data_IF_501546437020
#
_entry.id   IF_501546437020
#
_cell.length_a   1.000
_cell.length_b   1.000
_cell.length_c   1.000
_cell.angle_alpha   90.00
_cell.angle_beta   90.00
_cell.angle_gamma   90.00
#
_symmetry.space_group_name_H-M   'P 1'
#
loop_
_entity.id
_entity.type
_entity.pdbx_description
1 polymer ?
#
# COMPACT_ATOMS: atom_id res chain seq x y z
N UNK A 1 3.09 -3.78 13.93
CA UNK A 1 3.01 -5.10 13.98
C UNK A 1 2.11 -6.33 14.47
N UNK A 2 1.54 -7.27 13.63
CA UNK A 2 0.67 -8.36 14.21
C UNK A 2 1.65 -10.11 13.98
N UNK A 3 1.00 -10.66 14.50
CA UNK A 3 0.89 -12.03 14.65
C UNK A 3 -0.24 -12.55 14.53
N UNK A 4 -0.08 -13.88 13.88
CA UNK A 4 -1.35 -14.57 13.43
C UNK A 4 -1.01 -15.79 13.39
N UNK A 5 -1.42 -17.27 13.69
CA UNK A 5 -1.38 -17.98 14.22
C UNK A 5 -2.34 -19.29 13.42
N UNK A 6 -1.23 -20.38 12.93
CA UNK A 6 -2.24 -21.75 11.93
C UNK A 6 -1.96 -21.47 10.62
N UNK A 7 -2.80 -22.50 9.58
CA UNK A 7 -2.70 -22.44 8.29
C UNK A 7 -3.06 -21.60 7.76
N UNK A 8 -2.33 -21.24 6.79
CA UNK A 8 -2.57 -20.07 5.72
C UNK A 8 -2.50 -18.47 6.23
N UNK A 9 -2.18 -18.69 7.50
CA UNK A 9 -2.01 -17.46 8.35
C UNK A 9 -1.15 -16.98 7.92
N UNK A 10 -0.78 -15.31 7.84
CA UNK A 10 -0.10 -14.26 7.70
C UNK A 10 0.50 -13.58 8.57
N UNK A 11 1.77 -12.74 9.09
CA UNK A 11 2.17 -12.33 9.98
C UNK A 11 2.81 -10.86 9.85
N UNK A 12 2.76 -10.06 10.14
CA UNK A 12 3.40 -8.88 10.12
C UNK A 12 4.21 -8.12 10.96
N UNK A 13 6.01 -8.27 10.75
CA UNK A 13 6.17 -8.06 11.73
C UNK A 13 7.76 -7.25 11.01
N UNK A 14 7.89 -5.93 11.82
CA UNK A 14 8.94 -4.65 10.77
C UNK A 14 8.88 -4.60 9.50
N UNK A 15 7.43 -4.19 9.16
CA UNK A 15 7.40 -4.17 7.73
C UNK A 15 7.25 -4.84 6.75
N UNK A 16 7.52 -6.23 7.21
CA UNK A 16 8.03 -7.97 6.43
C UNK A 16 6.57 -8.71 7.00
N UNK A 17 5.87 -9.66 5.41
CA UNK A 17 4.80 -10.29 5.81
C UNK A 17 5.03 -11.51 5.48
N UNK A 18 5.01 -12.30 6.72
CA UNK A 18 5.41 -13.52 7.14
C UNK A 18 4.20 -14.69 6.69
N UNK A 19 4.03 -15.25 5.49
CA UNK A 19 2.57 -16.05 4.96
C UNK A 19 3.14 -17.41 5.29
N UNK A 20 2.43 -18.17 5.78
CA UNK A 20 2.32 -19.88 5.84
C UNK A 20 1.63 -20.56 4.82
N UNK A 21 2.32 -22.04 4.74
CA UNK A 21 1.47 -22.87 3.55
C UNK A 21 0.39 -22.56 3.93
N UNK A 22 -0.72 -22.86 2.75
CA UNK A 22 -2.05 -23.00 3.22
C UNK A 22 -2.51 -24.37 3.16
N UNK A 23 -1.90 -25.40 3.04
CA UNK A 23 -1.93 -26.85 2.74
C UNK A 23 -1.20 -27.36 3.47
N UNK A 24 -2.31 -28.57 4.26
CA UNK A 24 -1.73 -28.93 5.56
C UNK A 24 -0.36 -29.52 5.55
N UNK A 25 -0.38 -30.17 4.22
CA UNK A 25 0.90 -30.82 4.25
C UNK A 25 2.29 -30.15 4.24
N UNK A 26 2.26 -29.03 3.55
CA UNK A 26 3.35 -28.09 3.69
C UNK A 26 3.44 -27.49 4.59
N UNK A 27 2.30 -27.13 5.43
CA UNK A 27 2.26 -26.23 6.75
C UNK A 27 2.81 -27.00 8.00
N UNK A 28 2.33 -28.87 7.86
CA UNK A 28 3.45 -29.41 8.80
C UNK A 28 4.66 -29.25 9.13
N UNK A 29 5.24 -30.05 7.23
CA UNK A 29 6.88 -30.30 6.91
C UNK A 29 7.24 -28.36 7.31
N UNK A 30 6.40 -27.07 7.16
CA UNK A 30 6.62 -26.20 7.58
C UNK A 30 7.21 -25.67 8.85
N UNK A 31 6.23 -26.23 9.32
CA UNK A 31 6.19 -26.51 11.16
C UNK A 31 7.46 -27.01 11.84
N UNK A 32 7.72 -28.00 11.11
CA UNK A 32 9.13 -29.36 11.46
C UNK A 32 10.15 -28.61 11.41
N UNK A 33 10.31 -27.75 9.96
CA UNK A 33 11.74 -26.78 9.54
C UNK A 33 11.91 -26.02 10.55
N UNK A 34 10.79 -25.26 11.41
CA UNK A 34 10.84 -24.28 12.06
C UNK A 34 11.12 -24.66 13.54
N UNK A 35 10.37 -25.72 13.97
CA UNK A 35 10.98 -25.81 15.57
C UNK A 35 12.75 -26.84 15.15
N UNK A 36 13.10 -27.48 14.13
CA UNK A 36 14.23 -27.79 14.31
C UNK A 36 15.43 -26.35 13.39
N UNK A 37 14.97 -25.25 13.40
CA UNK A 37 15.58 -24.18 13.28
C UNK A 37 15.98 -24.13 11.74
N UNK A 38 15.71 -24.75 10.73
CA UNK A 38 16.21 -24.78 9.57
C UNK A 38 15.69 -23.81 8.65
N UNK A 39 14.31 -23.31 9.14
CA UNK A 39 13.53 -21.91 7.88
C UNK A 39 14.75 -20.93 8.30
N UNK A 40 14.85 -20.36 7.08
CA UNK A 40 15.21 -19.08 6.68
C UNK A 40 13.80 -18.53 5.68
N UNK A 41 13.52 -17.10 5.95
CA UNK A 41 12.34 -16.61 5.36
C UNK A 41 13.20 -16.09 3.94
N UNK A 42 13.01 -16.42 2.90
CA UNK A 42 13.16 -16.11 1.51
C UNK A 42 12.61 -15.32 1.36
N UNK A 43 13.33 -14.32 1.80
CA UNK A 43 13.26 -12.25 1.10
C UNK A 43 13.52 -12.09 0.24
N UNK A 44 12.63 -12.90 -1.43
CA UNK A 44 13.02 -12.30 -2.44
C UNK A 44 13.24 -10.88 -2.52
N UNK A 45 14.21 -10.47 -3.99
CA UNK A 45 14.23 -9.09 -4.11
C UNK A 45 12.75 -8.33 -4.27
N UNK A 46 11.68 -8.93 -4.22
CA UNK A 46 10.34 -8.88 -4.28
C UNK A 46 9.69 -7.95 -2.82
N UNK A 47 10.86 -7.78 -1.78
CA UNK A 47 10.40 -7.64 -0.46
C UNK A 47 10.06 -6.34 -0.34
N UNK A 48 10.62 -5.12 -0.85
CA UNK A 48 10.11 -3.91 -1.16
C UNK A 48 8.82 -3.87 -1.54
N UNK A 49 8.64 -3.92 -3.02
CA UNK A 49 7.52 -4.00 -3.82
C UNK A 49 6.68 -4.60 -2.66
N UNK A 50 6.08 -5.95 -2.22
CA UNK A 50 5.45 -6.38 -1.34
C UNK A 50 5.11 -5.61 -0.52
N UNK A 51 6.30 -5.34 0.40
CA UNK A 51 5.83 -4.28 1.57
C UNK A 51 4.79 -2.80 0.84
N UNK A 52 5.74 -2.17 -0.34
CA UNK A 52 4.52 -1.26 -1.06
C UNK A 52 3.12 -1.23 -1.40
N UNK A 53 2.93 -2.57 -1.98
CA UNK A 53 1.42 -3.15 -2.09
C UNK A 53 0.82 -3.41 -0.75
N UNK A 54 1.70 -4.32 0.31
CA UNK A 54 0.89 -4.32 1.63
C UNK A 54 0.11 -2.60 2.23
N UNK A 55 1.11 -1.44 2.01
CA UNK A 55 0.69 -0.52 2.73
C UNK A 55 -0.52 0.37 1.46
N UNK A 56 -0.21 0.06 0.66
CA UNK A 56 -1.67 0.51 -0.12
C UNK A 56 -2.50 0.08 -0.01
N UNK A 57 -2.46 -1.40 0.24
CA UNK A 57 -3.83 -2.50 0.27
C UNK A 57 -4.50 -2.31 1.22
N UNK A 58 -3.37 -2.04 2.56
CA UNK A 58 -4.17 -1.61 4.21
C UNK A 58 -4.63 -0.37 4.06
N UNK A 59 -3.93 0.59 3.53
CA UNK A 59 -4.49 2.24 3.86
C UNK A 59 -5.45 2.72 3.08
N UNK A 60 -5.61 1.95 1.85
CA UNK A 60 -6.58 2.61 0.88
C UNK A 60 -7.92 2.00 1.15
N UNK A 61 -8.06 1.01 2.27
CA UNK A 61 -9.34 0.29 2.91
C UNK A 61 -9.49 1.13 4.29
N UNK A 62 -8.78 2.04 4.54
CA UNK A 62 -9.24 2.77 5.81
C UNK A 62 -9.61 4.59 5.07
N UNK A 63 -10.82 4.68 5.87
CA UNK A 63 -11.25 6.34 6.23
C UNK A 63 -9.86 7.11 6.19
N UNK A 64 -8.46 6.21 7.00
CA UNK A 64 -7.81 7.53 7.47
C UNK A 64 -6.15 7.52 5.95
N UNK A 65 -6.50 6.44 4.74
CA UNK A 65 -6.08 6.62 3.49
C UNK A 65 -4.33 6.44 3.33
N UNK A 66 -3.81 6.87 2.74
CA UNK A 66 -2.30 6.26 2.29
C UNK A 66 -1.84 7.66 2.81
N UNK A 67 -0.78 7.24 3.65
CA UNK A 67 0.27 9.16 4.08
C UNK A 67 0.95 8.93 3.20
N UNK A 68 0.95 9.78 2.60
CA UNK A 68 1.97 10.28 1.02
C UNK A 68 3.11 10.71 1.37
N UNK A 69 3.52 11.02 2.39
CA UNK A 69 5.18 11.79 2.73
C UNK A 69 5.71 11.01 3.31
N UNK A 70 4.74 9.47 4.31
CA UNK A 70 5.88 8.37 4.54
C UNK A 70 5.98 7.42 4.00
N UNK A 71 4.78 7.09 2.68
CA UNK A 71 4.90 6.35 1.55
C UNK A 71 6.10 6.72 0.98
N UNK A 72 6.56 8.42 0.19
CA UNK A 72 7.75 8.67 -0.45
C UNK A 72 8.47 8.31 0.29
N UNK A 73 9.30 8.55 1.70
CA UNK A 73 10.20 8.50 2.49
C UNK A 73 10.47 7.35 2.24
N UNK A 74 9.82 5.74 2.25
CA UNK A 74 10.14 4.74 2.43
C UNK A 74 10.38 3.97 1.18
N UNK A 75 9.58 4.72 -0.03
CA UNK A 75 9.30 3.14 -1.11
C UNK A 75 10.12 4.35 -2.42
N UNK A 76 10.20 5.59 -1.95
CA UNK A 76 10.92 6.60 -2.93
C UNK A 76 9.46 7.70 -3.86
N UNK A 77 10.52 8.67 -4.34
CA UNK A 77 9.54 10.04 -4.75
C UNK A 77 8.98 9.51 -6.16
N UNK A 78 9.81 8.52 -7.10
CA UNK A 78 9.49 8.34 -8.08
C UNK A 78 8.07 7.19 -8.32
N UNK A 79 8.16 6.57 -7.33
CA UNK A 79 7.00 5.61 -7.39
C UNK A 79 5.90 6.57 -6.59
N UNK A 80 5.85 7.57 -5.81
CA UNK A 80 4.96 7.83 -5.29
C UNK A 80 4.24 8.73 -6.24
N UNK A 81 5.22 9.65 -7.05
CA UNK A 81 4.47 10.45 -8.07
C UNK A 81 3.78 9.53 -9.43
N UNK A 82 4.62 8.16 -9.43
CA UNK A 82 3.88 7.57 -10.45
C UNK A 82 2.49 7.37 -9.97
N UNK A 83 2.12 6.91 -8.40
CA UNK A 83 1.15 6.32 -7.71
C UNK A 83 -0.21 7.75 -7.96
N UNK A 84 0.43 8.75 -7.67
CA UNK A 84 -0.44 9.78 -7.71
C UNK A 84 -0.97 10.62 -8.94
N UNK A 85 0.10 10.49 -10.08
CA UNK A 85 -0.11 10.04 -11.41
C UNK A 85 -1.33 9.41 -11.72
N UNK A 86 -1.12 8.34 -11.60
CA UNK A 86 -2.20 6.81 -12.23
C UNK A 86 -3.84 7.35 -11.10
N UNK A 87 -3.66 8.18 -10.32
CA UNK A 87 -5.00 8.74 -9.86
C UNK A 87 -5.21 9.87 -9.81
N UNK A 88 -4.87 10.55 -10.66
CA UNK A 88 -5.90 11.94 -11.02
C UNK A 88 -6.80 11.56 -11.68
N UNK A 89 -7.34 10.88 -12.40
CA UNK A 89 -8.51 11.06 -13.33
C UNK A 89 -9.34 10.38 -12.48
N UNK A 90 -9.13 9.73 -11.15
CA UNK A 90 -9.89 9.24 -10.33
C UNK A 90 -10.39 10.35 -9.19
N UNK A 91 -9.18 11.50 -9.17
CA UNK A 91 -9.55 12.48 -8.20
C UNK A 91 -10.35 13.42 -8.84
N UNK A 92 -10.42 14.02 -10.15
CA UNK A 92 -11.41 13.90 -10.98
C UNK A 92 -12.98 13.60 -10.86
N UNK A 93 -12.74 12.26 -11.07
CA UNK A 93 -14.04 11.57 -10.87
C UNK A 93 -15.16 11.39 -9.35
N UNK A 94 -13.85 12.29 -8.37
CA UNK A 94 -14.46 11.74 -6.92
C UNK A 94 -14.11 10.57 -6.47
N UNK A 95 -13.70 9.53 -7.51
CA UNK A 95 -13.28 8.11 -6.31
C UNK A 95 -12.53 8.43 -5.85
N UNK A 96 -11.55 8.99 -5.76
CA UNK A 96 -10.25 8.99 -5.00
C UNK A 96 -10.38 10.50 -4.25
N UNK A 97 -10.14 10.24 -3.28
CA UNK A 97 -9.94 11.89 -2.37
C UNK A 97 -8.50 12.53 -1.83
N UNK A 98 -7.62 13.09 -2.32
CA UNK A 98 -6.53 13.81 -2.03
C UNK A 98 -6.98 14.90 -0.59
N UNK A 99 -6.05 14.93 0.25
CA UNK A 99 -6.15 15.51 1.27
C UNK A 99 -4.63 16.64 1.68
N UNK A 100 -5.00 17.70 2.24
CA UNK A 100 -3.85 18.12 3.34
C UNK A 100 -3.55 17.62 4.09
N UNK A 101 -2.46 17.96 4.98
CA UNK A 101 -2.22 18.13 6.34
C UNK A 101 -3.44 17.79 7.40
N UNK A 102 -4.08 18.89 7.43
CA UNK A 102 -5.28 19.27 8.24
C UNK A 102 -6.48 18.20 7.85
N UNK A 103 -6.22 17.45 6.84
CA UNK A 103 -7.41 16.35 6.22
C UNK A 103 -8.30 16.57 5.77
N UNK A 104 -8.39 18.18 5.29
CA UNK A 104 -9.39 18.68 3.87
C UNK A 104 -8.90 18.77 2.82
N UNK A 105 -9.92 17.66 2.06
CA UNK A 105 -10.33 17.34 0.86
C UNK A 105 -9.45 18.60 -0.09
N UNK A 106 -8.87 18.63 -1.12
CA UNK A 106 -8.13 19.07 -1.87
C UNK A 106 -9.10 19.40 -3.20
N UNK A 107 -9.65 20.37 -4.09
CA UNK A 107 -9.83 20.51 -4.87
C UNK A 107 -9.13 19.69 -6.26
N UNK A 108 -9.47 18.97 -7.76
CA UNK A 108 -9.01 18.68 -8.39
C UNK A 108 -7.70 19.21 -8.81
N UNK A 109 -8.26 20.76 -9.24
CA UNK A 109 -6.92 21.58 -9.85
C UNK A 109 -5.71 21.99 -8.98
N UNK A 110 -5.98 21.74 -7.36
CA UNK A 110 -5.14 21.78 -6.63
C UNK A 110 -4.32 20.66 -6.75
N UNK A 111 -4.90 19.40 -6.21
CA UNK A 111 -3.85 18.28 -6.85
C UNK A 111 -3.24 17.82 -8.01
N UNK A 112 -3.95 18.61 -9.47
CA UNK A 112 -3.18 18.81 -10.35
C UNK A 112 -1.99 19.79 -9.97
N UNK A 113 -2.01 20.83 -9.88
CA UNK A 113 -1.19 22.11 -9.54
C UNK A 113 0.07 21.07 -8.71
N UNK A 114 -0.37 20.53 -7.44
CA UNK A 114 0.70 20.17 -6.95
C UNK A 114 1.85 18.63 -7.49
N UNK A 115 0.73 17.52 -8.81
CA UNK A 115 1.70 17.16 -9.41
C UNK A 115 2.56 17.66 -10.49
N UNK A 116 2.58 18.57 -10.49
CA UNK A 116 3.32 19.49 -11.30
C UNK A 116 4.10 20.38 -10.44
N UNK A 117 4.16 20.96 -9.50
CA UNK A 117 5.56 21.18 -9.01
C UNK A 117 7.01 20.08 -8.76
N UNK A 118 7.81 20.63 -9.08
CA UNK A 118 9.17 20.11 -8.90
C UNK A 118 9.73 20.12 -7.55
N UNK A 119 9.10 19.80 -6.53
CA UNK A 119 9.39 19.54 -4.81
C UNK A 119 10.15 20.40 -4.39
N UNK A 120 10.28 21.82 -4.74
CA UNK A 120 10.88 22.59 -3.91
C UNK A 120 9.96 23.46 -3.18
N UNK A 121 8.30 23.46 -3.41
CA UNK A 121 7.58 23.97 -1.78
C UNK A 121 6.59 22.59 -2.03
N UNK A 122 6.78 22.02 -0.59
CA UNK A 122 6.50 20.84 -0.41
C UNK A 122 5.10 20.77 -0.95
N UNK A 123 4.82 19.15 -1.04
CA UNK A 123 3.66 18.73 -1.41
C UNK A 123 2.25 18.93 -0.55
N UNK A 124 1.15 19.45 -0.97
CA UNK A 124 -0.09 20.02 -0.26
C UNK A 124 -0.80 18.79 -0.16
N UNK A 125 -0.50 17.74 -1.27
CA UNK A 125 -0.84 16.40 -0.67
C UNK A 125 -0.50 15.50 0.37
N UNK A 126 -1.25 15.71 1.09
CA UNK A 126 -0.35 15.02 2.85
C UNK A 126 -1.14 13.02 2.64
N UNK A 127 -2.37 13.29 2.01
CA UNK A 127 -3.18 11.71 2.35
C UNK A 127 -4.08 11.53 1.11
N UNK A 128 -4.34 10.37 0.66
CA UNK A 128 -4.92 9.84 -0.55
C UNK A 128 -5.82 8.95 -0.12
N UNK A 129 -7.29 8.77 -0.27
CA UNK A 129 -8.12 7.44 -0.36
C UNK A 129 -8.85 7.91 -0.96
N UNK A 130 -9.45 6.37 -0.95
CA UNK A 130 -10.99 6.10 -1.47
C UNK A 130 -12.23 7.08 -1.25
N UNK A 131 -12.75 7.51 -2.09
CA UNK A 131 -14.36 8.15 -1.46
C UNK A 131 -15.14 7.17 -0.26
N UNK A 132 -15.19 5.99 -0.80
CA UNK A 132 -15.53 4.84 -0.04
C UNK A 132 -14.87 4.20 0.01
N UNK A 133 -14.20 3.79 1.59
CA UNK A 133 -13.56 3.04 1.94
C UNK A 133 -13.76 1.83 2.02
N UNK A 134 -15.18 1.18 2.53
CA UNK A 134 -15.86 0.32 2.95
C UNK A 134 -15.98 -1.07 1.71
N UNK A 135 -15.90 -0.22 0.32
CA UNK A 135 -15.29 -1.04 -0.74
C UNK A 135 -16.37 -1.85 -1.34
N UNK A 136 -17.64 -0.51 -1.21
CA UNK A 136 -18.63 -1.08 -2.39
C UNK A 136 -18.76 -1.20 -3.23
N UNK A 137 -18.11 -0.42 -3.83
CA UNK A 137 -18.00 0.07 -5.63
C UNK A 137 -16.70 0.67 -5.80
N UNK A 138 -15.93 0.08 -6.96
CA UNK A 138 -14.77 -0.07 -7.55
C UNK A 138 -13.12 0.06 -6.77
N UNK A 139 -13.39 0.00 -6.02
CA UNK A 139 -11.98 -0.26 -4.35
C UNK A 139 -10.92 -1.47 -4.79
N UNK A 140 -11.44 -2.25 -5.73
CA UNK A 140 -10.62 -3.52 -5.45
C UNK A 140 -9.81 -3.03 -6.80
N UNK A 141 -10.94 -2.39 -7.91
CA UNK A 141 -9.80 -1.78 -9.30
C UNK A 141 -9.05 -0.82 -8.92
N UNK A 142 -9.47 0.43 -8.69
CA UNK A 142 -8.17 1.05 -8.10
C UNK A 142 -6.88 0.74 -7.53
N UNK A 143 -7.55 -0.63 -6.51
CA UNK A 143 -5.99 -0.59 -5.77
C UNK A 143 -5.35 -1.91 -6.53
N UNK A 144 -5.76 -2.48 -7.33
CA UNK A 144 -5.06 -3.05 -9.01
C UNK A 144 -4.40 -2.00 -10.02
N UNK A 145 -5.19 -1.09 -9.69
CA UNK A 145 -4.04 -0.29 -10.74
C UNK A 145 -2.60 0.42 -9.78
N UNK A 146 -2.92 0.78 -8.37
CA UNK A 146 -1.70 0.94 -8.04
C UNK A 146 -0.66 -0.09 -7.70
N UNK A 147 -1.29 -1.38 -7.48
CA UNK A 147 0.01 -2.78 -7.82
C UNK A 147 0.12 -2.92 -9.34
N UNK A 148 -0.49 -2.70 -10.36
CA UNK A 148 0.12 -2.69 -11.38
C UNK A 148 1.29 -1.34 -11.47
N UNK A 149 1.31 -0.19 -11.39
CA UNK A 149 2.65 0.61 -11.04
C UNK A 149 3.73 -0.01 -9.90
N UNK A 150 3.62 -0.46 -8.64
CA UNK A 150 4.53 -0.93 -7.87
C UNK A 150 5.67 -2.15 -8.13
N UNK A 151 4.66 -3.06 -9.26
CA UNK A 151 5.46 -3.94 -10.08
C UNK A 151 4.56 -4.27 -11.33
N UNK A 152 5.07 -3.50 -12.02
CA UNK A 152 4.67 -3.30 -13.53
C UNK A 152 4.80 -5.06 -14.53
#
# INVERSE_FOLDING_TARGET
SFYAFGLGSASYINGIRFSRPRRMKEYAEWVQKLENGVWSHESGNSGIKDMAMDVVMLSLRTAWGLDVQSFSKTFGRSLTESLCNTFRPFVESGLVIAMDMERRALQPSEFELDLQHDGENGSRVAFIRLSDPDGFLLSNELISLAFGIISP
#
